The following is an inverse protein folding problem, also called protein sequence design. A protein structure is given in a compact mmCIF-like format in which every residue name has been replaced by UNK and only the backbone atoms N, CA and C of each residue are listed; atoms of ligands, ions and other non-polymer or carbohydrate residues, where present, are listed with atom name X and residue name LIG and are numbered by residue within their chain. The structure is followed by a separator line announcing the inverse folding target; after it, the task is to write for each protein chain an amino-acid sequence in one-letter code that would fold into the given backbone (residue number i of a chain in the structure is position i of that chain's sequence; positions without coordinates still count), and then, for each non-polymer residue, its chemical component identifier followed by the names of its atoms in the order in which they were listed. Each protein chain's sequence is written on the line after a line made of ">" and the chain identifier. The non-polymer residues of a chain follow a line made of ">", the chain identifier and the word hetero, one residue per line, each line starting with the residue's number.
data_IF_922566078480
#
_entry.id   IF_922566078480
#
_cell.length_a   1.000
_cell.length_b   1.000
_cell.length_c   1.000
_cell.angle_alpha   90.00
_cell.angle_beta   90.00
_cell.angle_gamma   90.00
#
_symmetry.space_group_name_H-M   'P 1'
#
loop_
_entity.id
_entity.type
_entity.pdbx_description
1 polymer ?
#
# COMPACT_ATOMS: atom_id res chain seq x y z
N UNK A 1 29.12 -33.11 2.80
CA UNK A 1 28.83 -31.76 3.12
C UNK A 1 27.31 -32.10 2.76
N UNK A 2 26.79 -32.11 3.56
CA UNK A 2 25.27 -31.72 3.88
C UNK A 2 25.17 -30.38 3.16
N UNK A 3 23.80 -30.39 3.56
CA UNK A 3 22.39 -31.04 4.59
C UNK A 3 21.15 -30.90 4.09
N UNK A 4 20.13 -31.46 4.94
CA UNK A 4 18.94 -32.22 4.38
C UNK A 4 17.35 -31.13 4.08
N UNK A 5 16.53 -30.90 3.09
CA UNK A 5 15.51 -31.37 3.31
C UNK A 5 14.41 -31.95 4.46
N UNK A 6 14.07 -31.09 5.22
CA UNK A 6 13.44 -31.47 6.18
C UNK A 6 11.48 -31.91 5.81
N UNK A 7 11.59 -33.20 5.58
CA UNK A 7 10.30 -33.74 5.46
C UNK A 7 9.64 -34.34 6.46
N UNK A 8 8.88 -33.62 7.29
CA UNK A 8 8.56 -34.06 8.85
C UNK A 8 7.90 -35.35 8.50
N UNK A 9 7.76 -36.50 8.98
CA UNK A 9 6.90 -37.43 9.13
C UNK A 9 5.62 -37.56 9.80
N UNK A 10 5.17 -38.49 9.39
CA UNK A 10 3.74 -39.02 10.21
C UNK A 10 4.13 -38.96 11.42
N UNK A 11 2.94 -39.02 12.35
CA UNK A 11 2.77 -39.51 13.62
C UNK A 11 2.27 -41.19 13.65
N UNK A 12 3.48 -41.72 13.91
CA UNK A 12 2.30 -43.44 14.53
C UNK A 12 2.23 -43.23 15.54
N UNK A 13 1.40 -43.79 16.15
CA UNK A 13 1.10 -44.93 17.23
C UNK A 13 1.36 -44.74 18.48
N UNK A 14 0.30 -43.89 19.40
CA UNK A 14 -0.15 -44.00 20.80
C UNK A 14 0.81 -44.04 21.57
N UNK A 15 -0.12 -42.99 22.50
CA UNK A 15 0.00 -43.11 23.86
C UNK A 15 -1.01 -42.35 24.63
N UNK A 16 -1.88 -43.00 25.58
CA UNK A 16 -3.27 -42.90 26.23
C UNK A 16 -3.41 -41.81 26.46
N UNK A 17 -4.18 -41.15 26.22
CA UNK A 17 -5.33 -40.02 27.53
C UNK A 17 -6.36 -40.39 28.12
N UNK A 18 -6.76 -40.52 29.29
CA UNK A 18 -7.49 -41.08 30.24
C UNK A 18 -9.02 -40.07 29.38
N UNK A 19 -10.38 -41.29 29.26
CA UNK A 19 -11.68 -41.00 29.03
C UNK A 19 -11.81 -40.42 29.98
N UNK A 20 -12.55 -38.62 29.46
CA UNK A 20 -13.62 -38.10 30.24
C UNK A 20 -14.82 -38.30 29.72
N UNK A 21 -16.02 -38.23 30.08
CA UNK A 21 -17.35 -38.73 29.59
C UNK A 21 -17.82 -38.10 28.41
N UNK A 22 -17.72 -37.74 27.16
CA UNK A 22 -18.21 -37.18 26.05
C UNK A 22 -19.66 -37.63 26.14
N UNK A 23 -20.41 -36.36 26.09
CA UNK A 23 -22.15 -36.56 25.66
C UNK A 23 -22.24 -37.13 24.73
N UNK A 24 -22.92 -38.13 24.68
CA UNK A 24 -23.74 -39.18 23.26
C UNK A 24 -24.49 -37.73 22.58
N UNK A 25 -23.84 -37.60 21.38
CA UNK A 25 -24.13 -36.67 20.48
C UNK A 25 -25.32 -37.81 19.74
N UNK A 26 -26.57 -37.23 19.54
CA UNK A 26 -27.33 -38.49 18.49
C UNK A 26 -26.67 -38.25 17.05
N UNK A 27 -27.69 -39.45 16.26
CA UNK A 27 -27.37 -39.01 14.99
C UNK A 27 -28.45 -38.28 14.33
N UNK A 28 -28.10 -36.97 13.71
CA UNK A 28 -29.44 -36.13 13.23
C UNK A 28 -28.43 -35.45 12.32
N UNK A 29 -28.60 -35.96 10.88
CA UNK A 29 -28.42 -35.05 9.80
C UNK A 29 -27.61 -35.17 8.83
N UNK A 30 -27.26 -35.91 7.85
CA UNK A 30 -26.28 -35.62 6.90
C UNK A 30 -26.71 -34.53 6.24
N UNK A 31 -26.18 -33.40 6.31
CA UNK A 31 -26.34 -32.33 5.80
C UNK A 31 -26.32 -32.65 4.35
N UNK A 32 -27.11 -33.04 3.29
CA UNK A 32 -27.34 -33.05 1.99
C UNK A 32 -26.45 -32.20 1.21
N UNK A 33 -25.15 -32.66 1.16
CA UNK A 33 -24.07 -31.84 0.08
C UNK A 33 -24.68 -31.70 -1.26
N UNK A 34 -25.13 -30.51 -1.29
CA UNK A 34 -25.27 -29.94 -2.56
C UNK A 34 -24.76 -30.42 -3.85
N UNK A 35 -25.84 -30.87 -5.06
CA UNK A 35 -25.36 -31.01 -6.18
C UNK A 35 -24.31 -30.14 -6.37
N UNK A 36 -23.22 -30.27 -6.87
CA UNK A 36 -21.85 -29.75 -7.64
C UNK A 36 -22.57 -29.02 -8.71
N UNK A 37 -22.53 -28.25 -8.78
CA UNK A 37 -23.12 -27.09 -9.92
C UNK A 37 -22.28 -27.70 -11.27
N UNK A 38 -22.55 -28.17 -12.13
CA UNK A 38 -21.70 -28.13 -13.10
C UNK A 38 -21.11 -26.75 -13.67
N UNK A 39 -19.48 -27.14 -13.23
CA UNK A 39 -18.99 -25.79 -13.41
C UNK A 39 -18.51 -25.59 -15.08
N UNK A 40 -18.56 -25.03 -15.90
CA UNK A 40 -17.84 -24.83 -17.28
C UNK A 40 -16.49 -25.05 -17.20
N UNK A 41 -16.05 -25.93 -18.34
CA UNK A 41 -14.45 -26.32 -18.01
C UNK A 41 -13.84 -25.05 -18.34
N UNK A 42 -13.93 -24.00 -19.01
CA UNK A 42 -13.26 -22.85 -19.20
C UNK A 42 -13.89 -22.05 -18.10
N UNK A 43 -12.95 -21.94 -17.24
CA UNK A 43 -13.15 -20.75 -16.00
C UNK A 43 -12.56 -19.21 -16.83
N UNK A 44 -13.18 -18.40 -16.46
CA UNK A 44 -12.83 -16.88 -16.91
C UNK A 44 -11.94 -16.58 -16.14
N UNK A 45 -10.88 -15.89 -16.58
CA UNK A 45 -9.62 -15.07 -15.78
C UNK A 45 -9.92 -14.61 -14.45
N UNK A 46 -9.79 -14.91 -13.66
CA UNK A 46 -10.03 -14.00 -12.05
C UNK A 46 -9.03 -13.46 -11.57
N UNK A 47 -8.58 -11.82 -11.53
CA UNK A 47 -7.82 -11.07 -10.81
C UNK A 47 -8.21 -10.35 -9.35
N UNK A 48 -7.67 -10.81 -8.49
CA UNK A 48 -7.64 -10.40 -7.14
C UNK A 48 -7.15 -9.24 -6.86
N UNK A 49 -7.33 -7.96 -6.24
CA UNK A 49 -7.00 -6.76 -6.10
C UNK A 49 -7.37 -6.51 -4.68
N UNK A 50 -5.84 -6.36 -4.05
CA UNK A 50 -5.33 -5.68 -2.69
C UNK A 50 -5.80 -4.43 -1.91
N UNK A 51 -7.21 -4.05 -1.33
CA UNK A 51 -7.36 -2.42 -1.01
C UNK A 51 -7.17 -2.45 0.09
N UNK A 52 -6.38 -0.99 0.47
CA UNK A 52 -6.54 -0.58 2.09
C UNK A 52 -8.20 -0.03 2.45
N UNK A 53 -8.38 0.01 3.75
CA UNK A 53 -9.66 0.40 3.96
C UNK A 53 -9.76 2.06 3.32
N UNK A 54 -9.04 2.87 2.70
CA UNK A 54 -9.61 4.01 2.42
C UNK A 54 -9.70 3.96 1.13
N UNK A 55 -9.18 3.36 0.47
CA UNK A 55 -8.85 3.03 -0.81
C UNK A 55 -10.41 2.06 -1.08
N UNK A 56 -11.04 1.43 -0.34
CA UNK A 56 -11.88 0.59 -0.18
C UNK A 56 -13.22 1.32 -0.53
N UNK A 57 -13.26 2.64 0.59
CA UNK A 57 -14.31 3.63 0.60
C UNK A 57 -14.62 4.26 -0.56
N UNK A 58 -13.50 4.66 -1.11
CA UNK A 58 -13.85 5.46 -2.05
C UNK A 58 -14.07 4.52 -3.14
N UNK A 59 -13.47 3.32 -3.25
CA UNK A 59 -14.05 2.70 -4.55
C UNK A 59 -16.14 2.32 -3.97
N UNK A 60 -15.87 1.96 -3.10
CA UNK A 60 -17.45 1.65 -2.46
C UNK A 60 -18.30 2.88 -2.78
N UNK A 61 -17.83 4.16 -2.25
CA UNK A 61 -18.85 5.13 -2.90
C UNK A 61 -19.02 5.79 -4.48
N UNK A 62 -17.86 5.90 -5.18
CA UNK A 62 -18.02 5.53 -6.40
C UNK A 62 -19.05 4.23 -6.95
N UNK A 63 -18.89 2.77 -6.64
CA UNK A 63 -19.86 2.10 -7.24
C UNK A 63 -21.25 2.05 -6.61
N UNK A 64 -21.41 2.66 -5.37
CA UNK A 64 -22.76 3.03 -4.99
C UNK A 64 -23.26 4.36 -5.61
N UNK A 65 -22.71 5.17 -6.28
CA UNK A 65 -22.80 6.57 -6.65
C UNK A 65 -23.75 5.99 -8.24
N UNK A 66 -23.02 5.06 -8.75
CA UNK A 66 -23.21 4.60 -10.41
C UNK A 66 -24.44 3.53 -10.00
N UNK A 67 -24.52 2.60 -8.94
CA UNK A 67 -25.54 1.94 -8.67
C UNK A 67 -25.01 0.45 -9.14
N UNK A 68 -23.22 0.14 -9.16
CA UNK A 68 -23.04 -1.02 -9.77
C UNK A 68 -22.15 -1.77 -8.29
N UNK A 69 -22.15 -3.20 -8.40
CA UNK A 69 -21.43 -3.89 -7.22
C UNK A 69 -19.97 -3.17 -7.53
N UNK A 70 -19.19 -3.58 -6.25
CA UNK A 70 -17.81 -2.90 -5.78
C UNK A 70 -16.68 -3.32 -7.20
N UNK A 71 -16.76 -4.86 -7.16
CA UNK A 71 -16.38 -5.78 -8.57
C UNK A 71 -16.86 -5.14 -10.28
N UNK A 72 -17.78 -5.11 -10.21
CA UNK A 72 -18.34 -4.45 -11.11
C UNK A 72 -17.76 -3.26 -11.57
N UNK A 73 -17.96 -2.44 -10.72
CA UNK A 73 -17.35 -0.83 -10.84
C UNK A 73 -15.70 -0.72 -11.17
N UNK A 74 -15.17 -1.48 -10.12
CA UNK A 74 -13.29 -1.97 -10.79
C UNK A 74 -13.68 -2.42 -12.34
N UNK A 75 -13.94 -3.46 -12.70
CA UNK A 75 -14.09 -4.15 -14.19
C UNK A 75 -14.10 -2.91 -15.05
N UNK A 76 -15.39 -2.08 -14.90
CA UNK A 76 -15.79 -1.17 -15.93
C UNK A 76 -14.61 0.03 -15.87
N UNK A 77 -14.40 0.27 -14.76
CA UNK A 77 -13.28 1.67 -14.71
C UNK A 77 -12.02 0.87 -15.31
N UNK A 78 -11.61 -0.02 -14.71
CA UNK A 78 -10.39 -0.59 -15.73
C UNK A 78 -10.72 -0.45 -17.46
N UNK A 79 -11.78 -1.13 -17.85
CA UNK A 79 -11.77 -1.59 -18.75
C UNK A 79 -11.72 0.16 -19.53
N UNK A 80 -12.48 0.97 -18.87
CA UNK A 80 -12.41 2.00 -19.29
C UNK A 80 -11.17 2.94 -19.43
N UNK A 81 -9.90 2.95 -18.72
CA UNK A 81 -8.76 3.29 -18.39
C UNK A 81 -8.08 2.80 -19.47
N UNK A 82 -8.06 1.35 -19.62
CA UNK A 82 -7.52 0.39 -20.57
C UNK A 82 -7.60 1.51 -21.87
N UNK A 83 -8.57 1.82 -22.11
CA UNK A 83 -9.34 1.88 -23.46
C UNK A 83 -8.72 3.44 -23.95
N UNK A 84 -8.85 4.52 -23.02
CA UNK A 84 -7.98 5.82 -22.73
C UNK A 84 -6.56 5.48 -22.45
N UNK A 85 -6.09 4.59 -23.13
CA UNK A 85 -4.17 4.65 -22.67
C UNK A 85 -3.26 5.64 -22.81
N UNK A 86 -4.06 6.64 -23.11
CA UNK A 86 -2.54 8.24 -23.73
C UNK A 86 -3.42 9.12 -21.91
N UNK A 87 -4.29 9.25 -21.80
CA UNK A 87 -5.05 9.98 -20.70
C UNK A 87 -4.85 9.02 -19.39
N UNK A 88 -4.92 7.64 -19.40
CA UNK A 88 -4.27 6.89 -18.20
C UNK A 88 -2.72 6.75 -18.35
N UNK A 89 -1.90 6.73 -19.25
CA UNK A 89 -0.58 7.04 -18.82
C UNK A 89 0.13 8.34 -18.77
N UNK A 90 -0.90 9.62 -18.83
CA UNK A 90 -0.64 10.88 -18.38
C UNK A 90 -0.70 11.07 -17.06
N UNK A 91 -1.71 10.60 -16.30
CA UNK A 91 -2.37 10.27 -14.79
C UNK A 91 -1.42 9.71 -13.92
N UNK A 92 -0.73 8.76 -14.56
CA UNK A 92 -0.28 7.24 -13.81
C UNK A 92 1.18 8.34 -13.41
N UNK A 93 1.55 8.54 -14.69
CA UNK A 93 2.76 9.46 -14.92
C UNK A 93 3.21 10.58 -13.99
N UNK A 94 2.02 12.02 -13.66
CA UNK A 94 1.95 12.78 -12.85
C UNK A 94 1.96 12.69 -11.28
N UNK A 95 1.02 11.41 -10.64
CA UNK A 95 1.11 10.75 -9.88
C UNK A 95 2.91 10.42 -9.24
N UNK A 96 3.18 9.79 -10.29
CA UNK A 96 4.71 9.19 -9.96
C UNK A 96 5.99 10.11 -10.20
N UNK A 97 5.42 11.62 -10.82
CA UNK A 97 6.29 12.67 -11.05
C UNK A 97 6.41 13.39 -9.53
N UNK A 98 5.12 13.82 -9.02
CA UNK A 98 4.70 14.35 -7.70
C UNK A 98 5.41 13.27 -6.22
N UNK A 99 5.03 12.10 -6.21
CA UNK A 99 6.07 11.30 -5.48
C UNK A 99 7.30 11.52 -5.65
N UNK A 100 8.12 11.03 -6.93
CA UNK A 100 9.60 11.31 -7.33
C UNK A 100 10.27 12.72 -6.68
N UNK A 101 9.09 13.94 -6.84
CA UNK A 101 9.48 14.93 -6.06
C UNK A 101 9.73 15.09 -5.26
N UNK A 102 8.72 14.80 -4.30
CA UNK A 102 8.52 14.78 -2.38
C UNK A 102 9.79 13.45 -2.15
N UNK A 103 10.04 12.08 -2.85
CA UNK A 103 11.37 11.80 -2.08
C UNK A 103 12.67 12.56 -2.42
N UNK A 104 12.53 13.31 -3.63
CA UNK A 104 13.92 14.24 -3.92
C UNK A 104 13.78 15.10 -2.84
N UNK A 105 13.09 15.70 -2.45
CA UNK A 105 12.92 16.92 -1.44
C UNK A 105 13.06 16.15 -0.01
N UNK A 106 12.29 15.28 0.28
CA UNK A 106 12.90 14.26 1.53
C UNK A 106 14.33 14.01 1.81
N UNK A 107 15.24 14.07 0.62
CA UNK A 107 16.65 13.60 0.67
C UNK A 107 17.58 15.30 0.52
N UNK A 108 17.04 15.82 0.36
CA UNK A 108 17.64 17.46 0.16
C UNK A 108 17.69 17.81 1.66
N UNK A 109 16.63 18.15 2.18
CA UNK A 109 16.41 18.20 3.69
C UNK A 109 17.17 17.34 4.85
N UNK A 110 17.49 15.81 4.57
CA UNK A 110 18.26 14.92 5.20
C UNK A 110 19.45 15.51 5.36
N UNK A 111 20.25 15.58 3.79
CA UNK A 111 21.49 16.56 3.54
C UNK A 111 21.58 17.69 4.57
N UNK A 112 20.49 18.34 3.76
CA UNK A 112 20.97 19.41 5.08
C UNK A 112 21.07 20.03 6.51
N UNK A 113 19.90 19.16 6.85
CA UNK A 113 20.09 18.39 8.48
C UNK A 113 21.32 18.04 8.74
N UNK A 114 22.16 16.94 8.03
CA UNK A 114 23.34 16.52 8.66
C UNK A 114 24.14 17.86 8.02
N UNK A 115 24.17 18.46 7.56
CA UNK A 115 25.31 20.02 7.55
C UNK A 115 25.09 20.94 8.38
N UNK A 116 23.82 21.05 8.96
CA UNK A 116 23.51 21.77 10.35
C UNK A 116 24.15 21.00 11.23
N UNK A 117 23.79 20.08 11.70
CA UNK A 117 24.92 19.36 12.60
C UNK A 117 26.44 19.11 12.36
N UNK A 118 27.22 19.28 11.40
CA UNK A 118 28.59 19.22 11.46
C UNK A 118 29.03 20.47 11.61
N UNK A 119 28.30 21.82 11.36
CA UNK A 119 28.52 23.02 11.67
C UNK A 119 28.44 23.50 13.36
N UNK A 120 27.36 22.95 14.07
CA UNK A 120 27.12 23.06 15.57
C UNK A 120 28.31 22.47 15.81
N UNK A 121 28.64 21.34 15.26
CA UNK A 121 29.73 20.17 15.52
C UNK A 121 31.26 20.95 15.75
N UNK A 122 31.05 21.77 14.54
CA UNK A 122 32.06 22.60 14.71
C UNK A 122 33.01 24.20 15.28
N UNK A 123 31.53 24.69 15.32
CA UNK A 123 31.26 26.02 16.29
C UNK A 123 31.48 25.32 18.05
N UNK A 124 30.80 24.22 18.35
CA UNK A 124 31.81 23.73 19.63
C UNK A 124 32.43 23.44 19.84
N UNK A 125 33.34 23.04 18.53
CA UNK A 125 34.72 23.06 18.90
C UNK A 125 35.78 24.49 18.72
N UNK A 126 35.22 25.41 18.59
CA UNK A 126 35.85 26.70 19.06
C UNK A 126 36.20 26.43 17.35
N UNK A 127 36.15 26.03 16.13
CA UNK A 127 36.24 26.30 14.84
C UNK A 127 35.26 27.12 14.00
N UNK A 128 35.86 28.34 12.97
CA UNK A 128 35.06 28.87 12.22
C UNK A 128 34.20 28.62 11.67
N UNK A 129 33.38 28.71 11.34
CA UNK A 129 32.14 28.55 10.29
C UNK A 129 31.62 29.23 9.74
N UNK A 130 32.54 30.22 8.65
CA UNK A 130 32.35 31.10 8.09
C UNK A 130 31.03 31.36 6.92
N UNK A 131 30.57 29.84 6.06
CA UNK A 131 29.63 29.74 5.43
C UNK A 131 28.46 28.95 5.93
N UNK A 132 28.15 28.81 7.17
CA UNK A 132 27.19 28.46 7.94
C UNK A 132 25.54 29.54 7.55
N UNK A 133 25.69 30.81 7.85
CA UNK A 133 24.15 31.41 7.61
C UNK A 133 24.11 31.42 6.28
N UNK A 134 25.08 31.67 5.31
CA UNK A 134 24.75 31.43 3.62
C UNK A 134 24.22 29.56 3.60
N UNK A 135 24.72 28.63 4.32
CA UNK A 135 24.25 27.37 3.69
C UNK A 135 22.49 27.64 4.31
N UNK A 136 21.76 27.91 5.75
CA UNK A 136 21.37 27.75 6.48
C UNK A 136 19.81 28.69 5.84
N UNK A 137 20.69 29.98 5.35
CA UNK A 137 19.67 30.58 4.09
C UNK A 137 19.20 29.81 3.07
N UNK A 138 20.14 29.08 2.21
CA UNK A 138 19.36 28.27 1.14
C UNK A 138 19.15 26.92 1.43
N UNK A 139 19.08 26.55 2.94
CA UNK A 139 18.15 25.02 3.28
C UNK A 139 16.60 26.15 3.47
N UNK A 140 16.45 27.38 4.64
CA UNK A 140 15.34 27.83 4.29
C UNK A 140 14.82 28.27 3.40
N UNK A 141 15.49 28.52 2.08
CA UNK A 141 14.70 28.85 0.75
C UNK A 141 14.31 27.31 0.36
N UNK A 142 15.17 26.24 0.44
CA UNK A 142 15.20 25.34 -0.45
C UNK A 142 13.49 24.33 0.21
N UNK A 143 13.26 24.38 1.66
CA UNK A 143 12.06 24.21 2.79
C UNK A 143 10.82 24.66 2.39
N UNK A 144 11.16 25.99 2.28
CA UNK A 144 9.62 27.08 1.77
C UNK A 144 9.56 26.72 -0.16
N UNK A 145 10.76 25.90 -0.54
CA UNK A 145 9.62 25.79 -1.94
C UNK A 145 9.44 24.36 -1.60
N UNK A 146 10.04 23.44 -0.56
CA UNK A 146 9.21 22.47 -0.49
C UNK A 146 7.72 22.65 -0.23
N UNK A 147 7.28 23.15 1.18
CA UNK A 147 5.99 23.56 1.54
C UNK A 147 5.47 24.15 0.32
N UNK A 148 5.62 25.08 -0.41
CA UNK A 148 5.01 25.46 -1.65
C UNK A 148 4.17 24.23 -2.82
N UNK A 149 5.21 23.63 -2.80
CA UNK A 149 5.16 22.24 -3.81
C UNK A 149 4.00 21.18 -2.61
N UNK A 150 4.33 20.88 -1.45
CA UNK A 150 3.30 20.17 -0.69
C UNK A 150 1.95 21.15 -0.78
N UNK A 151 1.78 22.14 -0.49
CA UNK A 151 0.51 23.39 -0.52
C UNK A 151 0.02 23.04 -1.80
N UNK A 152 0.47 23.18 -3.12
CA UNK A 152 -0.36 22.77 -4.29
C UNK A 152 -0.40 21.28 -4.36
N UNK A 153 -0.38 20.16 -3.80
CA UNK A 153 -0.52 19.30 -3.97
C UNK A 153 -1.57 18.79 -3.45
N UNK A 154 -1.88 19.40 -1.87
CA UNK A 154 -2.90 19.14 -0.84
C UNK A 154 -3.98 20.15 -1.50
N UNK A 155 -3.92 21.55 -1.93
CA UNK A 155 -5.09 22.06 -2.80
C UNK A 155 -5.45 21.41 -3.87
N UNK A 156 -4.69 21.03 -4.93
CA UNK A 156 -4.80 19.88 -5.98
C UNK A 156 -5.72 19.00 -5.90
N UNK A 157 -5.73 18.46 -4.60
CA UNK A 157 -6.87 17.77 -4.50
C UNK A 157 -8.10 17.84 -3.69
N UNK A 158 -8.01 19.14 -3.08
CA UNK A 158 -9.31 19.49 -2.53
C UNK A 158 -10.27 20.45 -3.61
N UNK A 159 -9.76 20.19 -4.91
CA UNK A 159 -10.98 20.75 -6.06
C UNK A 159 -11.09 19.55 -7.10
N UNK A 160 -10.80 17.92 -6.32
CA UNK A 160 -11.15 17.33 -7.35
C UNK A 160 -12.17 16.21 -6.28
N UNK A 161 -12.57 16.79 -5.35
CA UNK A 161 -13.78 16.30 -4.47
C UNK A 161 -14.80 17.16 -4.69
N UNK A 162 -15.36 18.09 -5.11
CA UNK A 162 -16.51 19.27 -5.86
C UNK A 162 -17.50 18.51 -7.12
#
# INVERSE_FOLDING_TARGET
>A
MAGPVRHQGAPDGKAATEGGPQPKASPKGLARRGRSRPRDKKQRPAHSVRLNDQELTVIQSGADHVGMSVAGFLAHSALAAARDQSCTAAAIASERDILTALFGVRRQLGWAGSNVNQAVKALNSGADAPHFSAALADLRRAAQAVQRAADRVASGQEGQAA
#
